data_IF_286058793224
#
_entry.id   IF_286058793224
#
_cell.length_a   1.000
_cell.length_b   1.000
_cell.length_c   1.000
_cell.angle_alpha   90.00
_cell.angle_beta   90.00
_cell.angle_gamma   90.00
#
_symmetry.space_group_name_H-M   'P 1'
#
loop_
_entity.id
_entity.type
_entity.pdbx_description
1 polymer ?
#
# COMPACT_ATOMS: atom_id res chain seq x y z
N UNK A 1 22.47 5.24 12.80
CA UNK A 1 21.64 5.23 11.73
C UNK A 1 21.56 6.99 11.53
N UNK A 2 22.21 7.10 10.06
CA UNK A 2 22.31 8.35 9.54
C UNK A 2 20.85 8.35 8.94
N UNK A 3 20.35 9.90 8.53
CA UNK A 3 19.25 10.30 7.96
C UNK A 3 19.09 9.49 6.79
N UNK A 4 19.96 9.55 5.78
CA UNK A 4 20.20 8.53 4.39
C UNK A 4 19.37 7.06 4.77
N UNK A 5 20.12 6.41 5.42
CA UNK A 5 20.14 5.15 5.75
C UNK A 5 18.72 4.64 6.53
N UNK A 6 17.74 5.47 7.55
CA UNK A 6 16.74 5.64 8.22
C UNK A 6 15.56 5.77 6.79
N UNK A 7 16.33 6.84 5.67
CA UNK A 7 15.14 6.46 4.49
C UNK A 7 14.98 5.56 3.80
N UNK A 8 16.07 4.67 3.47
CA UNK A 8 16.79 3.80 2.65
C UNK A 8 16.07 2.32 3.66
N UNK A 9 15.87 2.69 4.57
CA UNK A 9 14.88 1.02 4.90
C UNK A 9 13.27 1.26 5.29
N UNK A 10 13.32 2.61 5.32
CA UNK A 10 11.55 2.77 5.55
C UNK A 10 11.47 2.36 3.67
N UNK A 11 12.02 3.09 2.74
CA UNK A 11 11.62 2.90 1.22
C UNK A 11 11.91 1.29 0.90
N UNK A 12 12.48 0.76 1.55
CA UNK A 12 12.20 -0.72 1.18
C UNK A 12 11.49 -1.60 1.67
N UNK A 13 11.18 -1.30 3.51
CA UNK A 13 9.92 -1.56 3.75
C UNK A 13 8.88 -1.71 2.94
N UNK A 14 8.54 -0.24 2.87
CA UNK A 14 7.46 0.64 2.25
C UNK A 14 7.51 -0.82 0.41
N UNK A 15 8.18 -1.02 -0.26
CA UNK A 15 8.59 -1.37 -1.32
C UNK A 15 8.00 -2.90 -0.95
N UNK A 16 7.78 -3.45 0.14
CA UNK A 16 7.85 -5.22 0.67
C UNK A 16 9.19 -5.71 0.87
N UNK A 17 10.40 -5.31 0.49
CA UNK A 17 11.83 -5.94 0.64
C UNK A 17 12.14 -6.15 1.64
N UNK A 18 11.58 -5.52 2.89
CA UNK A 18 12.40 -5.59 4.45
C UNK A 18 13.08 -4.81 4.26
N UNK A 19 13.40 -4.30 5.46
CA UNK A 19 14.64 -3.07 5.58
C UNK A 19 16.41 -3.75 5.62
N UNK A 20 16.77 -2.42 5.16
CA UNK A 20 18.14 -2.91 4.64
C UNK A 20 19.27 -3.13 5.65
N UNK A 21 18.44 -2.84 6.76
CA UNK A 21 19.64 -3.31 7.78
C UNK A 21 18.69 -3.86 8.85
N UNK A 22 18.89 -5.23 9.97
CA UNK A 22 18.22 -5.66 10.40
C UNK A 22 18.10 -4.51 11.58
N UNK A 23 17.02 -4.77 12.17
CA UNK A 23 16.72 -3.65 13.35
C UNK A 23 16.79 -5.29 14.77
N UNK A 24 17.61 -4.49 15.42
CA UNK A 24 18.23 -5.32 16.42
C UNK A 24 17.52 -4.80 17.73
N UNK A 25 16.97 -3.92 17.93
CA UNK A 25 16.10 -3.49 19.17
C UNK A 25 14.51 -3.68 19.18
N UNK A 26 14.33 -3.92 20.14
CA UNK A 26 12.60 -4.31 19.84
C UNK A 26 11.64 -3.40 20.08
N UNK A 27 11.83 -1.95 20.16
CA UNK A 27 11.27 -1.27 19.41
C UNK A 27 11.38 -0.97 17.63
N UNK A 28 12.49 -0.96 16.95
CA UNK A 28 12.50 -0.90 16.12
C UNK A 28 12.02 -2.16 15.03
N UNK A 29 12.28 -3.58 15.96
CA UNK A 29 10.84 -4.18 15.19
C UNK A 29 9.17 -4.21 14.91
N UNK A 30 9.01 -3.33 16.16
CA UNK A 30 7.81 -3.09 16.38
C UNK A 30 7.15 -2.47 15.02
N UNK A 31 8.49 -1.33 15.10
CA UNK A 31 7.83 0.08 14.17
C UNK A 31 8.20 -0.60 12.93
N UNK A 32 9.32 -1.46 12.45
CA UNK A 32 9.02 -2.14 11.38
C UNK A 32 8.08 -2.71 11.15
N UNK A 33 7.48 -3.14 11.59
CA UNK A 33 6.15 -4.22 11.46
C UNK A 33 4.73 -3.84 11.43
N UNK A 34 4.67 -2.07 12.17
CA UNK A 34 3.41 -1.38 12.23
C UNK A 34 3.73 -0.78 11.05
N UNK A 35 5.07 -0.03 10.29
CA UNK A 35 5.35 0.81 9.15
C UNK A 35 4.72 -0.16 8.34
N UNK A 36 5.56 -1.82 8.02
CA UNK A 36 4.96 -2.14 6.78
C UNK A 36 3.83 -2.14 6.41
N UNK A 37 2.92 -2.82 7.81
CA UNK A 37 1.14 -2.62 7.34
C UNK A 37 0.52 -1.61 7.22
N UNK A 38 0.72 -0.77 7.51
CA UNK A 38 0.15 0.28 7.17
C UNK A 38 0.48 1.09 5.93
N UNK A 39 1.85 0.61 5.65
CA UNK A 39 2.22 1.60 3.70
C UNK A 39 1.58 0.70 3.05
N UNK A 40 1.82 -0.88 2.96
CA UNK A 40 1.47 -1.60 2.62
C UNK A 40 -0.18 -1.70 2.35
N UNK A 41 -0.74 -1.49 3.68
CA UNK A 41 -2.63 -1.06 3.11
C UNK A 41 -2.90 0.29 2.64
N UNK A 42 -1.93 1.21 2.95
CA UNK A 42 -2.45 2.75 2.07
C UNK A 42 -2.11 2.59 1.15
N UNK A 43 -1.04 2.45 0.61
CA UNK A 43 -0.29 1.57 -1.06
C UNK A 43 -1.41 1.32 -2.20
N UNK A 44 -2.16 0.12 -1.20
CA UNK A 44 -3.34 -0.28 -2.41
C UNK A 44 -4.75 0.46 -2.08
N UNK A 45 -4.85 1.29 -1.14
CA UNK A 45 -5.82 1.67 -1.07
C UNK A 45 -5.57 3.02 -1.79
N UNK A 46 -4.30 3.88 -2.15
CA UNK A 46 -4.18 5.07 -3.05
C UNK A 46 -4.34 4.30 -4.44
N UNK A 47 -3.48 3.02 -4.13
CA UNK A 47 -3.67 2.56 -5.89
C UNK A 47 -5.40 2.26 -6.27
N UNK A 48 -5.96 1.52 -5.19
CA UNK A 48 -7.47 1.70 -6.14
C UNK A 48 -8.03 2.34 -5.91
N UNK A 49 -7.79 3.65 -5.13
CA UNK A 49 -9.17 5.19 -5.62
C UNK A 49 -7.87 5.84 -7.12
N UNK A 50 -6.82 5.96 -7.28
CA UNK A 50 -6.70 6.18 -8.57
C UNK A 50 -6.97 5.28 -9.69
N UNK A 51 -6.86 3.99 -9.51
CA UNK A 51 -7.93 2.83 -10.45
C UNK A 51 -9.17 2.99 -10.75
N UNK A 52 -9.85 3.26 -9.61
CA UNK A 52 -11.84 3.46 -9.07
C UNK A 52 -12.30 4.02 -10.75
N UNK A 53 -11.55 5.34 -11.25
CA UNK A 53 -12.43 5.91 -12.16
C UNK A 53 -11.96 4.78 -13.72
N UNK A 54 -11.14 4.50 -13.36
CA UNK A 54 -10.66 3.56 -15.15
C UNK A 54 -11.61 2.10 -14.66
N UNK A 55 -11.80 2.01 -13.70
CA UNK A 55 -12.75 0.52 -13.21
C UNK A 55 -14.04 0.92 -13.61
N UNK A 56 -14.61 1.99 -12.67
CA UNK A 56 -15.95 2.33 -13.03
C UNK A 56 -16.17 2.81 -14.78
N UNK A 57 -15.02 3.16 -15.08
CA UNK A 57 -15.61 3.47 -16.97
C UNK A 57 -15.24 2.11 -18.06
N UNK A 58 -14.57 1.21 -17.42
CA UNK A 58 -14.59 -0.03 -17.66
C UNK A 58 -16.47 -1.00 -17.56
N UNK A 59 -16.41 -0.64 -16.37
CA UNK A 59 -18.10 -1.23 -15.45
C UNK A 59 -19.36 -0.13 -16.34
N UNK A 60 -19.26 0.20 -16.55
CA UNK A 60 -20.11 1.30 -17.64
C UNK A 60 -20.07 0.62 -18.78
N UNK A 61 -18.94 0.78 -19.22
CA UNK A 61 -19.03 0.02 -21.16
C UNK A 61 -19.46 -1.11 -21.23
N UNK A 62 -19.05 -2.11 -19.98
CA UNK A 62 -19.90 -3.37 -20.01
C UNK A 62 -21.13 -3.20 -19.48
N UNK A 63 -22.07 -2.11 -19.28
CA UNK A 63 -23.31 -2.47 -18.97
C UNK A 63 -23.58 -3.24 -17.57
N UNK A 64 -22.88 -3.10 -17.09
CA UNK A 64 -22.47 -4.21 -15.68
C UNK A 64 -23.65 -3.77 -14.55
N UNK A 65 -23.80 -2.39 -14.94
CA UNK A 65 -24.42 -1.59 -13.93
C UNK A 65 -25.76 -1.16 -14.29
N UNK A 66 -26.39 -1.77 -15.76
CA UNK A 66 -27.91 -1.88 -15.56
C UNK A 66 -29.08 -2.49 -15.36
N UNK A 67 -28.35 -3.80 -14.35
CA UNK A 67 -29.06 -4.65 -13.98
C UNK A 67 -29.26 -4.74 -12.01
N UNK A 68 -28.17 -4.19 -11.21
CA UNK A 68 -28.66 -4.06 -9.96
C UNK A 68 -29.43 -3.51 -9.41
N UNK A 69 -30.40 -2.22 -9.96
CA UNK A 69 -31.30 -1.63 -9.49
C UNK A 69 -32.61 -2.10 -9.66
N UNK A 70 -33.07 -3.05 -10.24
CA UNK A 70 -34.28 -3.57 -10.45
C UNK A 70 -34.98 -5.03 -10.43
N UNK A 71 -34.85 -4.86 -9.00
CA UNK A 71 -34.96 -5.97 -8.31
C UNK A 71 -35.54 -5.69 -6.78
#
# INVERSE_FOLDING_TARGET
MGLAQAFANAAMILSGMGPLDKLESPGGMVFEGIYALVCGLLFFAVAGLILAPALHRVLHRFHLEDEAGQR
#
